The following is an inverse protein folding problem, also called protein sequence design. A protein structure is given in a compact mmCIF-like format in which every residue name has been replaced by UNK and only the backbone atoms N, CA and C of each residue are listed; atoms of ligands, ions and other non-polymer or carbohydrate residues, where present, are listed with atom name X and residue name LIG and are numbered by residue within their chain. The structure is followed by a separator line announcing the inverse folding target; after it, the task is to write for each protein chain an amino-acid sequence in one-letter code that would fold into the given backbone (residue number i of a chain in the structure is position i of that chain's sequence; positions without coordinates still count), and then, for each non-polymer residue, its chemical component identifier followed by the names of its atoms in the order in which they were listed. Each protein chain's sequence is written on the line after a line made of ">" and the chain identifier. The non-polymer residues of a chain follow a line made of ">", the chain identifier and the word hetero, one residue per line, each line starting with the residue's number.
data_IF_916900053427
#
_entry.id   IF_916900053427
#
_cell.length_a   1.000
_cell.length_b   1.000
_cell.length_c   1.000
_cell.angle_alpha   90.00
_cell.angle_beta   90.00
_cell.angle_gamma   90.00
#
_symmetry.space_group_name_H-M   'P 1'
#
loop_
_entity.id
_entity.type
_entity.pdbx_description
1 polymer ?
#
# COMPACT_ATOMS: atom_id res chain seq x y z
N UNK A 1 -7.07 5.68 -6.62
CA UNK A 1 -5.64 5.86 -7.77
C UNK A 1 -4.74 6.47 -7.20
N UNK A 2 -4.27 6.58 -5.54
CA UNK A 2 -3.30 6.78 -4.83
C UNK A 2 -2.25 5.42 -4.62
N UNK A 3 -2.50 4.25 -5.38
CA UNK A 3 -1.25 3.21 -4.71
C UNK A 3 -0.38 3.02 -5.91
N UNK A 4 1.18 3.27 -5.24
CA UNK A 4 2.29 3.02 -5.91
C UNK A 4 2.62 1.92 -5.38
N UNK A 5 3.38 0.92 -6.55
CA UNK A 5 4.42 0.07 -6.17
C UNK A 5 5.69 -0.26 -6.84
N UNK A 6 6.67 0.22 -6.34
CA UNK A 6 8.17 0.29 -6.90
C UNK A 6 8.77 -0.82 -6.41
N UNK A 7 9.65 -2.10 -7.51
CA UNK A 7 10.67 -2.51 -7.19
C UNK A 7 12.23 -1.66 -7.80
N UNK A 8 12.61 -2.49 -6.57
CA UNK A 8 14.51 -1.41 -6.40
C UNK A 8 15.33 -2.25 -5.80
N UNK A 9 16.09 -2.47 -6.41
CA UNK A 9 17.31 -3.87 -5.45
C UNK A 9 16.77 -5.23 -4.96
N UNK A 10 16.44 -5.13 -3.98
CA UNK A 10 15.97 -6.03 -2.75
C UNK A 10 14.80 -5.46 -1.98
N UNK A 11 14.05 -4.35 -2.79
CA UNK A 11 13.49 -3.63 -1.47
C UNK A 11 12.40 -3.84 -3.28
N UNK A 12 11.12 -4.14 -2.38
CA UNK A 12 9.44 -3.57 -2.76
C UNK A 12 8.95 -2.61 -2.04
N UNK A 13 8.69 -1.53 -2.21
CA UNK A 13 7.97 -0.39 -2.06
C UNK A 13 6.74 -0.08 -2.06
N UNK A 14 5.83 -0.45 -1.46
CA UNK A 14 4.48 0.27 -1.43
C UNK A 14 3.80 1.66 -0.71
N UNK A 15 3.21 2.64 -1.70
CA UNK A 15 2.85 3.76 -1.06
C UNK A 15 1.35 4.19 -1.72
N UNK A 16 0.89 5.13 -0.60
CA UNK A 16 -0.55 5.09 -0.71
C UNK A 16 -1.02 6.19 0.25
N UNK A 17 -1.91 6.90 -0.20
CA UNK A 17 -3.32 7.47 1.08
C UNK A 17 -4.32 6.64 1.18
N UNK A 18 -4.51 6.53 2.27
CA UNK A 18 -6.03 6.07 2.97
C UNK A 18 -6.50 7.40 3.02
N UNK A 19 -7.42 7.93 2.44
CA UNK A 19 -8.66 8.66 2.09
C UNK A 19 -9.27 8.67 3.25
N UNK A 20 -9.77 10.02 4.44
CA UNK A 20 -10.96 9.46 4.89
C UNK A 20 -11.96 9.77 4.01
N UNK A 21 -12.93 8.49 4.37
CA UNK A 21 -14.16 8.33 3.26
C UNK A 21 -15.64 8.99 4.39
N UNK A 22 -15.42 9.15 5.22
CA UNK A 22 -16.78 9.48 6.26
C UNK A 22 -16.59 10.56 6.60
N UNK A 23 -15.52 11.60 6.67
CA UNK A 23 -15.37 13.12 6.73
C UNK A 23 -16.81 14.01 6.33
N UNK A 24 -17.94 14.25 7.57
CA UNK A 24 -19.22 14.74 6.62
C UNK A 24 -19.28 15.91 7.83
N UNK A 25 -19.41 17.31 6.96
CA UNK A 25 -19.63 18.28 7.69
C UNK A 25 -20.82 17.89 9.46
N UNK A 26 -20.48 18.78 10.22
CA UNK A 26 -21.50 18.37 11.05
C UNK A 26 -21.08 16.92 12.18
N UNK A 27 -20.34 16.42 12.05
CA UNK A 27 -20.18 15.55 12.60
C UNK A 27 -19.06 15.11 13.84
N UNK A 28 -19.19 15.35 15.23
CA UNK A 28 -18.01 14.92 15.91
C UNK A 28 -17.70 13.63 16.60
N UNK A 29 -16.75 13.24 15.95
CA UNK A 29 -16.03 11.82 16.46
C UNK A 29 -15.95 11.82 18.34
N UNK A 30 -16.49 11.02 18.71
CA UNK A 30 -15.77 10.81 20.04
C UNK A 30 -14.34 9.78 20.01
N UNK A 31 -14.28 9.08 19.37
CA UNK A 31 -12.70 8.83 19.08
C UNK A 31 -12.35 8.35 17.45
N UNK A 32 -11.21 8.43 17.20
CA UNK A 32 -10.56 8.46 15.90
C UNK A 32 -9.07 7.00 15.91
N UNK A 33 -9.42 6.09 15.97
CA UNK A 33 -8.59 4.79 15.98
C UNK A 33 -8.12 4.55 14.90
N UNK A 34 -8.60 5.29 13.97
CA UNK A 34 -8.00 4.83 12.77
C UNK A 34 -7.16 6.01 12.20
N UNK A 35 -5.70 5.33 11.67
CA UNK A 35 -5.20 6.99 10.94
C UNK A 35 -5.47 6.56 9.16
N UNK A 36 -5.85 7.90 8.90
CA UNK A 36 -6.32 8.23 7.63
C UNK A 36 -5.24 8.92 7.28
N UNK A 37 -3.97 8.55 6.60
CA UNK A 37 -2.93 9.65 5.91
C UNK A 37 -2.31 8.56 4.79
N UNK A 38 -1.21 9.00 4.44
CA UNK A 38 -0.20 8.78 3.26
C UNK A 38 0.52 7.21 4.31
N UNK A 39 0.65 6.59 3.45
CA UNK A 39 1.13 5.38 4.11
C UNK A 39 2.49 4.86 3.13
N UNK A 40 3.70 4.33 3.82
CA UNK A 40 4.77 3.50 2.93
C UNK A 40 4.97 2.53 3.29
N UNK A 41 5.20 1.47 2.94
CA UNK A 41 5.71 -0.08 3.72
C UNK A 41 7.09 -0.40 2.67
N UNK A 42 7.86 -1.17 3.00
CA UNK A 42 9.06 -1.73 2.31
C UNK A 42 9.48 -3.33 2.97
N UNK A 43 9.05 -3.75 2.14
CA UNK A 43 9.79 -5.64 2.46
C UNK A 43 10.90 -5.76 1.37
N UNK A 44 11.95 -6.32 2.12
CA UNK A 44 13.41 -6.83 1.59
C UNK A 44 12.93 -7.61 1.36
N UNK A 45 14.18 -8.32 0.56
CA UNK A 45 14.04 -9.59 -0.40
C UNK A 45 15.35 -10.22 0.59
N UNK A 46 15.79 -11.29 -0.01
CA UNK A 46 17.35 -11.78 0.16
C UNK A 46 17.94 -11.94 -0.77
N UNK A 47 17.28 -11.40 -1.88
CA UNK A 47 18.06 -11.19 -3.25
C UNK A 47 17.29 -9.99 -4.35
N UNK A 48 18.21 -9.70 -4.95
CA UNK A 48 17.73 -8.69 -5.94
C UNK A 48 16.03 -9.02 -6.87
N UNK A 49 15.67 -8.34 -6.95
CA UNK A 49 13.84 -8.42 -6.82
C UNK A 49 13.80 -7.65 -8.58
N UNK A 50 15.02 -7.15 -9.03
CA UNK A 50 15.00 -6.19 -9.77
C UNK A 50 14.58 -6.96 -11.09
N UNK A 51 13.34 -6.60 -12.23
CA UNK A 51 12.72 -7.24 -13.23
C UNK A 51 12.06 -8.45 -13.44
N UNK A 52 11.90 -8.67 -11.73
CA UNK A 52 10.48 -9.30 -11.42
C UNK A 52 9.52 -9.24 -12.21
N UNK A 53 8.31 -10.07 -12.56
CA UNK A 53 7.29 -9.70 -12.89
C UNK A 53 5.91 -9.45 -11.85
N UNK A 54 5.41 -8.47 -11.46
CA UNK A 54 4.34 -7.81 -10.73
C UNK A 54 3.08 -8.02 -10.95
N UNK A 55 2.12 -8.68 -10.27
CA UNK A 55 0.31 -8.38 -10.60
C UNK A 55 0.15 -7.87 -9.16
N UNK A 56 -1.20 -6.96 -9.03
CA UNK A 56 -1.94 -6.84 -7.87
C UNK A 56 -3.17 -7.17 -8.38
N UNK A 57 -3.90 -7.18 -6.95
CA UNK A 57 -5.10 -7.30 -6.61
C UNK A 57 -5.92 -6.55 -5.66
N UNK A 58 -6.67 -6.02 -5.65
CA UNK A 58 -7.52 -5.02 -4.46
C UNK A 58 -8.97 -6.03 -4.35
N UNK A 59 -8.69 -6.71 -3.26
CA UNK A 59 -9.90 -7.20 -2.79
C UNK A 59 -10.50 -7.09 -1.16
N UNK A 60 -11.71 -6.58 -1.05
CA UNK A 60 -12.17 -6.30 1.02
C UNK A 60 -11.16 -5.52 1.50
N UNK A 61 -10.59 -4.87 1.06
CA UNK A 61 -9.32 -3.94 2.17
C UNK A 61 -8.04 -4.38 2.20
N UNK A 62 -7.18 -5.67 1.38
CA UNK A 62 -6.70 -6.20 0.89
C UNK A 62 -5.78 -6.08 -0.13
N UNK A 63 -4.87 -5.60 -0.27
CA UNK A 63 -3.59 -5.12 -1.57
C UNK A 63 -3.26 -6.48 -1.40
N UNK A 64 -3.33 -7.65 -2.49
CA UNK A 64 -2.79 -8.61 -3.13
C UNK A 64 -1.54 -8.49 -4.00
N UNK A 65 -0.01 -8.58 -3.73
CA UNK A 65 0.87 -8.52 -4.43
C UNK A 65 1.88 -10.00 -4.85
N UNK A 66 1.46 -10.37 -5.81
CA UNK A 66 1.93 -11.77 -6.36
C UNK A 66 3.12 -11.31 -7.46
N UNK A 67 4.34 -12.39 -7.08
CA UNK A 67 5.71 -11.50 -7.71
C UNK A 67 6.05 -12.40 -8.22
N UNK A 68 6.78 -12.56 -9.60
CA UNK A 68 7.37 -14.05 -9.51
C UNK A 68 9.19 -13.36 -10.13
N UNK A 69 10.33 -13.65 -9.36
CA UNK A 69 11.46 -13.63 -9.70
C UNK A 69 12.00 -14.26 -11.15
N UNK A 70 12.90 -14.13 -11.33
CA UNK A 70 13.08 -14.55 -12.99
C UNK A 70 14.57 -15.68 -12.31
#
# INVERSE_FOLDING_TARGET
>A
DDLEIVLSDSHLIVRGCRRDTLYREGYTYQQMEISYSRFEKQVEFPCSIDGASLTHDYRDGFLLINMRCK
#
